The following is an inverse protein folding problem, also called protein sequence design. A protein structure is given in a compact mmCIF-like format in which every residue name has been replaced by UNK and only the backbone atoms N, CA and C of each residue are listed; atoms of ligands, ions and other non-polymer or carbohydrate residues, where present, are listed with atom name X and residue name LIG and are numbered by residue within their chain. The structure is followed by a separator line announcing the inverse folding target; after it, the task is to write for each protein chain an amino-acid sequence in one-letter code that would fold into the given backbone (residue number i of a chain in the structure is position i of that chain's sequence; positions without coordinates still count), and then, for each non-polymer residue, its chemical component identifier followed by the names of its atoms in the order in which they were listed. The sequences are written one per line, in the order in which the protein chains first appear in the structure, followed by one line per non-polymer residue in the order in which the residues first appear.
data_IF_612775356151
#
_entry.id   IF_612775356151
#
_cell.length_a   1.000
_cell.length_b   1.000
_cell.length_c   1.000
_cell.angle_alpha   90.00
_cell.angle_beta   90.00
_cell.angle_gamma   90.00
#
_symmetry.space_group_name_H-M   'P 1'
#
loop_
_entity.id
_entity.type
_entity.pdbx_description
1 polymer ?
#
# COMPACT_ATOMS: atom_id res chain seq x y z
N UNK A 1 1.92 22.55 2.21
CA UNK A 1 0.40 22.77 1.91
C UNK A 1 -0.16 21.61 3.30
N UNK A 2 -0.99 22.27 3.98
CA UNK A 2 -1.55 21.68 5.12
C UNK A 2 -2.58 20.85 4.70
N UNK A 3 -1.89 19.13 4.70
CA UNK A 3 -2.71 17.99 4.16
C UNK A 3 -3.79 17.62 5.11
N UNK A 4 -4.79 17.48 5.06
CA UNK A 4 -6.25 17.53 6.00
C UNK A 4 -7.26 16.84 5.28
N UNK A 5 -7.85 15.56 5.93
CA UNK A 5 -9.25 15.22 5.90
C UNK A 5 -10.11 15.86 5.09
N UNK A 6 -10.16 17.28 5.64
CA UNK A 6 -11.15 17.94 5.48
C UNK A 6 -11.59 18.39 4.08
N UNK A 7 -10.41 18.03 3.19
CA UNK A 7 -10.34 18.26 1.31
C UNK A 7 -11.61 17.19 0.65
N UNK A 8 -10.85 15.93 1.75
CA UNK A 8 -12.08 14.65 0.79
C UNK A 8 -13.21 15.39 1.37
N UNK A 9 -13.77 15.43 2.29
CA UNK A 9 -14.84 15.70 2.99
C UNK A 9 -15.99 16.72 2.43
N UNK A 10 -15.12 17.75 1.93
CA UNK A 10 -15.61 18.62 1.01
C UNK A 10 -15.49 18.46 -0.43
N UNK A 11 -15.05 17.28 -0.77
CA UNK A 11 -15.23 16.98 -2.11
C UNK A 11 -16.22 17.05 -2.59
N UNK A 12 -16.88 17.44 -4.23
CA UNK A 12 -18.02 17.43 -4.64
C UNK A 12 -17.75 16.31 -5.93
N UNK A 13 -19.06 15.87 -5.81
CA UNK A 13 -19.28 14.80 -7.17
C UNK A 13 -19.14 15.74 -8.87
N UNK A 14 -18.26 15.93 -9.50
CA UNK A 14 -19.31 16.20 -11.16
C UNK A 14 -19.53 14.98 -12.03
N UNK A 15 -19.59 13.71 -11.29
CA UNK A 15 -19.43 13.08 -12.31
C UNK A 15 -20.70 11.63 -11.54
N UNK A 16 -21.19 10.70 -12.49
CA UNK A 16 -22.51 9.59 -11.93
C UNK A 16 -21.02 8.52 -10.93
N UNK A 17 -19.90 8.79 -11.38
CA UNK A 17 -19.09 7.48 -10.56
C UNK A 17 -18.41 7.97 -9.71
N UNK A 18 -17.49 7.29 -9.03
CA UNK A 18 -16.05 7.47 -8.48
C UNK A 18 -14.88 6.78 -8.56
N UNK A 19 -13.68 6.87 -9.00
CA UNK A 19 -12.65 5.81 -8.80
C UNK A 19 -11.73 5.84 -7.96
N UNK A 20 -11.24 5.15 -6.96
CA UNK A 20 -10.43 5.40 -6.10
C UNK A 20 -9.02 4.70 -6.52
N UNK A 21 -7.44 5.06 -6.74
CA UNK A 21 -6.71 4.36 -6.95
C UNK A 21 -5.48 4.50 -6.12
N UNK A 22 -5.09 3.12 -5.55
CA UNK A 22 -4.03 3.45 -4.92
C UNK A 22 -2.84 3.42 -5.73
N UNK A 23 -1.34 4.12 -5.31
CA UNK A 23 -0.58 4.52 -5.92
C UNK A 23 0.41 3.61 -6.17
N UNK A 24 1.02 3.10 -4.99
CA UNK A 24 2.49 1.98 -4.78
C UNK A 24 2.04 0.23 -5.17
N UNK A 25 2.28 0.03 -6.33
CA UNK A 25 2.24 -1.42 -6.64
C UNK A 25 0.91 -1.36 -7.67
N UNK A 26 -0.02 -0.63 -7.76
CA UNK A 26 -1.14 -0.22 -8.32
C UNK A 26 -0.68 0.77 -9.61
N UNK A 27 -0.20 1.89 -9.12
CA UNK A 27 0.00 2.83 -10.52
C UNK A 27 1.87 3.04 -11.28
N UNK A 28 2.62 2.45 -9.74
CA UNK A 28 3.98 2.63 -10.14
C UNK A 28 4.83 1.12 -9.96
N UNK A 29 5.44 0.45 -10.41
CA UNK A 29 5.97 -0.71 -10.10
C UNK A 29 7.25 -0.14 -8.77
N UNK A 30 6.68 0.45 -7.95
CA UNK A 30 7.44 1.15 -6.92
C UNK A 30 7.42 0.33 -6.05
N UNK A 31 7.02 -0.78 -5.56
CA UNK A 31 6.73 -1.70 -4.09
C UNK A 31 8.14 -2.33 -4.51
N UNK A 32 8.23 -2.57 -5.64
CA UNK A 32 9.29 -3.72 -5.81
C UNK A 32 10.98 -3.05 -5.20
N UNK A 33 11.00 -1.97 -6.44
CA UNK A 33 12.35 -0.89 -5.70
C UNK A 33 12.35 -0.38 -4.38
N UNK A 34 11.48 0.10 -3.51
CA UNK A 34 11.03 0.40 -2.94
C UNK A 34 11.51 -0.98 -1.39
N UNK A 35 11.09 -1.89 -1.63
CA UNK A 35 11.38 -3.04 -1.15
C UNK A 35 12.37 -3.36 -0.47
N UNK A 36 13.12 -3.55 -2.17
CA UNK A 36 14.22 -4.80 -2.19
C UNK A 36 15.70 -3.59 -2.32
N UNK A 37 15.37 -2.23 -2.77
CA UNK A 37 16.66 -1.68 -2.43
C UNK A 37 16.53 -0.81 -0.86
N UNK A 38 15.73 -0.52 -0.31
CA UNK A 38 15.57 0.40 0.96
C UNK A 38 15.15 -0.23 1.89
N UNK A 39 13.92 -0.98 2.16
CA UNK A 39 13.46 -1.51 3.02
C UNK A 39 14.65 -2.74 3.65
N UNK A 40 14.64 -3.89 2.61
CA UNK A 40 15.62 -4.89 2.99
C UNK A 40 16.53 -4.66 3.71
N UNK A 41 17.48 -3.98 2.85
CA UNK A 41 18.84 -3.33 2.97
C UNK A 41 18.68 -2.91 4.25
N UNK A 42 17.85 -1.81 4.74
CA UNK A 42 17.79 -1.32 6.24
C UNK A 42 17.63 -2.27 7.28
N UNK A 43 16.36 -3.02 7.19
CA UNK A 43 16.17 -3.88 7.34
C UNK A 43 16.73 -4.64 8.47
N UNK A 44 18.23 -5.93 7.67
CA UNK A 44 19.46 -6.26 7.57
C UNK A 44 20.13 -5.74 8.22
N UNK A 45 20.31 -4.02 7.94
CA UNK A 45 21.47 -3.60 8.52
C UNK A 45 21.10 -3.36 10.23
N UNK A 46 19.95 -2.58 10.50
CA UNK A 46 19.72 -2.05 11.61
C UNK A 46 19.36 -3.54 12.99
N UNK A 47 18.99 -4.54 12.29
CA UNK A 47 18.67 -5.78 13.43
C UNK A 47 20.14 -6.70 13.08
N UNK A 48 20.82 -6.59 12.37
CA UNK A 48 22.43 -7.30 12.73
C UNK A 48 22.02 -8.53 11.95
N UNK A 49 21.19 -8.62 11.08
CA UNK A 49 20.84 -9.76 10.50
C UNK A 49 21.82 -10.24 8.94
N UNK A 50 23.01 -9.96 8.92
CA UNK A 50 23.98 -9.90 8.34
C UNK A 50 24.61 -11.25 8.02
N UNK A 51 24.38 -12.39 8.80
CA UNK A 51 25.09 -13.64 8.48
C UNK A 51 23.82 -14.69 8.36
N UNK A 52 22.26 -14.00 7.95
CA UNK A 52 21.68 -14.89 7.29
C UNK A 52 20.72 -13.84 6.73
N UNK A 53 21.80 -12.79 6.10
CA UNK A 53 20.80 -11.59 4.87
C UNK A 53 19.90 -12.46 3.96
N UNK A 54 20.80 -13.60 2.76
CA UNK A 54 19.73 -14.53 2.41
C UNK A 54 18.17 -14.05 2.72
N UNK A 55 18.23 -15.20 3.87
CA UNK A 55 17.02 -15.52 4.26
C UNK A 55 15.86 -14.11 4.88
N UNK A 56 16.59 -13.22 5.52
CA UNK A 56 16.29 -12.17 5.92
C UNK A 56 15.62 -11.62 4.33
N UNK A 57 15.78 -11.50 3.38
CA UNK A 57 15.29 -10.83 2.22
C UNK A 57 14.16 -11.52 1.77
N UNK A 58 14.48 -13.10 2.02
CA UNK A 58 12.92 -14.26 1.81
C UNK A 58 12.40 -13.73 2.14
N UNK A 59 12.06 -13.59 3.80
CA UNK A 59 11.35 -13.52 4.72
C UNK A 59 10.59 -12.02 4.30
N UNK A 60 11.69 -10.81 4.10
CA UNK A 60 11.16 -9.93 4.14
C UNK A 60 10.41 -9.32 2.74
N UNK A 61 10.66 -10.28 1.82
CA UNK A 61 9.85 -10.15 0.30
C UNK A 61 8.62 -10.72 0.51
N UNK A 62 8.13 -11.99 1.34
CA UNK A 62 7.72 -12.61 1.76
C UNK A 62 6.39 -12.07 2.20
N UNK A 63 6.79 -11.26 3.35
CA UNK A 63 5.91 -10.31 4.36
C UNK A 63 4.76 -9.32 3.49
N UNK A 64 6.16 -8.46 2.87
CA UNK A 64 5.47 -7.24 2.41
C UNK A 64 5.59 -7.34 0.91
N UNK A 65 5.75 -8.09 -0.08
CA UNK A 65 5.36 -8.71 -1.62
C UNK A 65 4.59 -9.24 -2.23
N UNK A 66 4.66 -10.64 -1.36
CA UNK A 66 4.26 -12.02 -2.29
C UNK A 66 3.44 -12.70 -0.88
N UNK A 67 2.38 -11.92 -0.25
CA UNK A 67 1.77 -12.61 0.64
C UNK A 67 0.63 -11.93 1.00
N UNK A 68 -0.11 -12.62 1.80
CA UNK A 68 -1.47 -11.97 2.14
C UNK A 68 -1.28 -10.53 3.31
N UNK A 69 -0.13 -10.58 3.90
CA UNK A 69 0.55 -9.53 3.99
C UNK A 69 1.25 -8.11 3.43
N UNK A 70 1.15 -8.20 1.81
CA UNK A 70 1.09 -6.87 1.10
C UNK A 70 1.13 -6.03 1.71
N UNK A 71 1.69 -4.97 1.22
CA UNK A 71 1.18 -3.67 1.66
C UNK A 71 0.97 -3.26 3.13
N UNK A 72 1.21 -4.26 3.79
CA UNK A 72 0.86 -3.67 5.35
C UNK A 72 1.89 -2.73 6.14
N UNK A 73 1.64 -1.86 6.98
CA UNK A 73 2.37 -1.05 7.84
C UNK A 73 3.89 -1.69 8.09
N UNK A 74 5.34 -0.80 7.88
CA UNK A 74 5.89 -1.36 8.53
C UNK A 74 6.35 -1.84 9.65
N UNK A 75 5.49 -1.70 10.96
CA UNK A 75 5.78 -1.67 12.02
C UNK A 75 5.34 -3.40 12.40
N UNK A 76 4.23 -3.47 12.21
CA UNK A 76 3.62 -5.01 12.55
C UNK A 76 4.61 -5.74 10.97
N UNK A 77 5.08 -5.33 9.98
CA UNK A 77 5.33 -6.16 9.08
C UNK A 77 7.24 -6.56 9.60
N UNK A 78 8.02 -5.56 10.54
CA UNK A 78 8.71 -6.17 11.21
C UNK A 78 8.78 -7.10 11.81
N UNK A 79 7.64 -6.47 12.76
CA UNK A 79 7.96 -7.83 14.21
C UNK A 79 7.06 -9.07 13.12
N UNK A 80 6.50 -9.28 12.38
CA UNK A 80 6.36 -10.50 11.61
C UNK A 80 7.38 -11.49 10.64
N UNK A 81 8.07 -10.36 10.27
CA UNK A 81 9.19 -10.51 9.49
C UNK A 81 10.31 -11.45 10.69
N UNK A 82 10.67 -10.74 11.62
CA UNK A 82 11.35 -10.92 12.81
C UNK A 82 11.38 -12.25 13.06
N UNK A 83 9.85 -12.57 13.36
CA UNK A 83 9.12 -13.92 13.83
C UNK A 83 9.20 -15.62 12.91
N UNK A 84 8.52 -14.70 11.43
CA UNK A 84 9.27 -15.63 10.59
C UNK A 84 10.45 -16.15 10.49
N UNK A 85 11.48 -15.14 10.41
CA UNK A 85 12.74 -15.36 10.42
C UNK A 85 13.47 -16.51 11.44
N UNK A 86 13.18 -15.85 13.08
CA UNK A 86 13.33 -17.09 13.73
C UNK A 86 13.01 -18.70 13.26
N UNK A 87 12.17 -18.71 12.95
CA UNK A 87 11.10 -20.16 12.75
C UNK A 87 12.29 -20.95 11.70
N UNK A 88 13.11 -20.20 10.74
CA UNK A 88 14.07 -21.06 9.57
C UNK A 88 15.11 -21.80 10.12
N UNK A 89 15.20 -23.06 9.66
CA UNK A 89 15.83 -23.69 9.83
C UNK A 89 17.66 -23.42 9.80
N UNK A 90 17.65 -22.59 8.78
CA UNK A 90 18.74 -22.35 8.59
C UNK A 90 19.45 -21.05 9.32
N UNK A 91 18.60 -20.36 10.09
CA UNK A 91 18.49 -19.33 11.00
C UNK A 91 19.22 -19.88 12.25
N UNK A 92 18.29 -21.56 12.89
CA UNK A 92 18.57 -21.82 13.92
C UNK A 92 20.04 -22.60 13.64
N UNK A 93 20.14 -23.44 12.60
CA UNK A 93 21.80 -23.88 12.47
C UNK A 93 22.85 -22.49 12.47
N UNK A 94 22.92 -21.70 12.24
CA UNK A 94 23.73 -21.02 11.84
C UNK A 94 24.00 -20.41 13.72
N UNK A 95 23.02 -20.53 14.49
CA UNK A 95 23.15 -19.49 16.03
C UNK A 95 23.05 -18.35 16.00
N UNK A 96 21.96 -17.67 14.88
CA UNK A 96 21.88 -16.28 14.91
C UNK A 96 20.97 -15.82 15.83
N UNK A 97 21.26 -15.03 16.72
CA UNK A 97 20.10 -14.19 17.28
C UNK A 97 19.42 -13.61 17.10
N UNK A 98 18.24 -13.70 16.37
CA UNK A 98 17.26 -12.55 15.84
C UNK A 98 16.76 -11.52 16.84
N UNK A 99 16.89 -10.22 16.78
CA UNK A 99 15.96 -9.98 17.71
C UNK A 99 14.31 -9.60 17.89
N UNK A 100 13.84 -9.57 19.13
CA UNK A 100 12.76 -9.10 19.34
C UNK A 100 12.44 -7.59 20.18
N UNK A 101 11.22 -6.90 19.91
CA UNK A 101 10.92 -5.88 20.40
C UNK A 101 9.47 -5.49 21.28
N UNK A 102 9.48 -5.89 22.11
CA UNK A 102 8.51 -5.64 22.83
C UNK A 102 7.84 -4.45 23.27
N UNK A 103 8.77 -3.50 23.25
CA UNK A 103 8.16 -2.29 23.38
C UNK A 103 7.56 -1.91 21.77
N UNK A 104 7.89 -2.30 21.22
CA UNK A 104 7.28 -2.26 19.54
C UNK A 104 6.16 -2.96 19.38
N UNK A 105 5.87 -4.08 20.03
CA UNK A 105 4.51 -5.00 20.08
C UNK A 105 3.45 -4.26 20.81
N UNK A 106 4.05 -3.66 21.94
CA UNK A 106 3.18 -3.10 22.56
C UNK A 106 2.91 -1.83 22.54
N UNK A 107 3.44 -1.35 21.69
CA UNK A 107 3.04 0.16 20.83
C UNK A 107 2.21 -0.06 19.71
N UNK A 108 1.97 -0.82 18.85
CA UNK A 108 1.62 -1.51 17.26
C UNK A 108 -0.10 -1.79 18.16
N UNK A 109 0.26 -2.68 19.17
CA UNK A 109 -1.22 -3.28 19.86
C UNK A 109 -2.38 -1.50 20.39
N UNK A 110 -1.77 -0.83 20.69
CA UNK A 110 -2.48 0.45 21.26
C UNK A 110 -2.32 1.94 20.83
N UNK A 111 -1.43 1.55 19.62
CA UNK A 111 -1.34 3.07 18.44
C UNK A 111 -2.58 2.73 17.54
N UNK A 112 -3.23 4.14 17.36
CA UNK A 112 -4.71 4.02 16.13
C UNK A 112 -3.92 4.42 14.72
N UNK A 113 -2.67 5.52 14.83
CA UNK A 113 -2.19 5.65 13.19
C UNK A 113 -0.96 5.82 13.63
N UNK A 114 0.23 4.34 12.94
CA UNK A 114 1.08 3.82 13.22
C UNK A 114 1.81 4.60 12.01
N UNK A 115 2.57 5.68 12.20
CA UNK A 115 3.82 6.38 11.52
C UNK A 115 4.93 6.62 12.19
N UNK A 116 6.00 7.70 11.51
CA UNK A 116 7.27 8.07 12.02
C UNK A 116 6.84 9.06 13.32
N UNK A 117 5.58 10.10 12.39
CA UNK A 117 5.86 10.90 13.92
C UNK A 117 5.01 10.54 14.97
N UNK A 118 3.82 9.70 14.95
CA UNK A 118 3.52 8.85 16.30
C UNK A 118 4.53 8.41 17.23
N UNK A 119 5.42 7.67 16.19
CA UNK A 119 6.63 6.90 16.79
C UNK A 119 7.83 8.06 17.30
N UNK A 120 7.88 9.14 16.66
CA UNK A 120 8.69 10.33 17.30
C UNK A 120 8.32 10.76 18.47
N UNK A 121 7.25 10.95 18.68
CA UNK A 121 6.20 11.72 20.17
C UNK A 121 6.35 10.21 21.12
N UNK A 122 6.51 9.29 21.09
CA UNK A 122 6.57 7.57 21.98
C UNK A 122 7.95 7.78 22.44
N UNK A 123 9.29 8.21 21.64
CA UNK A 123 10.39 8.21 22.37
C UNK A 123 10.25 9.22 22.60
N UNK A 124 10.04 10.32 22.24
CA UNK A 124 10.36 12.16 23.23
C UNK A 124 9.33 11.76 24.16
N UNK A 125 8.57 11.20 24.27
CA UNK A 125 7.57 10.95 25.93
C UNK A 125 8.51 9.94 26.75
N UNK A 126 9.63 9.42 26.32
CA UNK A 126 10.24 8.42 27.40
C UNK A 126 10.40 6.91 26.91
N UNK A 127 9.45 6.59 26.16
CA UNK A 127 9.99 4.90 25.23
C UNK A 127 10.82 4.94 24.79
N UNK A 128 12.11 4.51 25.76
CA UNK A 128 13.75 4.43 25.03
C UNK A 128 13.67 2.76 24.38
N UNK A 129 12.82 2.33 24.48
CA UNK A 129 12.28 0.85 23.75
C UNK A 129 12.39 0.88 22.41
N UNK A 130 11.86 2.16 21.41
CA UNK A 130 11.61 2.46 20.60
C UNK A 130 12.11 3.28 19.44
N UNK A 131 13.55 3.72 20.44
CA UNK A 131 14.80 4.48 19.94
C UNK A 131 15.20 4.07 18.50
N UNK A 132 15.51 2.73 18.85
CA UNK A 132 16.55 1.44 17.69
C UNK A 132 15.49 1.70 16.71
N UNK A 133 14.22 1.37 16.69
CA UNK A 133 12.92 1.36 15.54
C UNK A 133 12.70 2.92 15.09
N UNK A 134 12.96 3.74 15.57
CA UNK A 134 12.60 5.30 15.54
C UNK A 134 13.96 5.27 14.16
N UNK A 135 15.34 5.04 14.34
CA UNK A 135 16.47 5.53 13.65
C UNK A 135 16.34 4.47 12.33
N UNK A 136 15.74 2.57 12.52
CA UNK A 136 16.01 2.41 11.60
C UNK A 136 14.17 2.95 10.57
N UNK A 137 13.27 3.24 11.00
CA UNK A 137 12.19 3.57 10.10
C UNK A 137 12.66 5.11 9.64
N UNK A 138 13.50 6.30 10.16
CA UNK A 138 14.22 7.05 9.69
C UNK A 138 14.63 6.79 8.48
N UNK A 139 15.68 6.09 8.97
CA UNK A 139 16.78 5.37 7.36
C UNK A 139 16.05 4.84 6.36
N UNK A 140 14.75 4.23 6.67
CA UNK A 140 14.13 3.94 5.32
C UNK A 140 13.74 4.80 4.84
N UNK A 141 12.92 6.26 5.57
CA UNK A 141 12.80 7.33 4.86
C UNK A 141 13.80 7.98 3.86
N UNK A 142 14.90 8.13 4.50
CA UNK A 142 16.50 8.54 3.82
C UNK A 142 16.36 7.86 2.23
N UNK A 143 16.10 6.23 2.33
CA UNK A 143 16.82 5.58 1.46
C UNK A 143 16.08 5.79 0.54
N UNK A 144 14.46 5.95 0.87
CA UNK A 144 13.64 5.58 -0.19
C UNK A 144 13.60 7.21 -1.02
N UNK A 145 13.78 8.11 -0.33
CA UNK A 145 14.17 9.34 -1.09
C UNK A 145 15.66 9.62 -1.92
N UNK A 146 16.07 9.48 -1.58
CA UNK A 146 17.78 8.74 -2.16
C UNK A 146 17.14 7.98 -3.65
N UNK A 147 16.64 6.82 -3.46
CA UNK A 147 16.95 5.88 -4.76
C UNK A 147 15.61 5.51 -5.63
N UNK A 148 14.89 6.11 -4.63
CA UNK A 148 13.47 5.80 -5.09
C UNK A 148 12.92 7.36 -6.67
N UNK A 149 13.19 7.43 -7.85
CA UNK A 149 12.69 7.95 -8.59
C UNK A 149 12.79 7.80 -10.00
N UNK A 150 11.97 8.37 -10.72
CA UNK A 150 11.97 8.09 -12.27
C UNK A 150 11.17 6.42 -12.45
N UNK A 151 10.44 6.16 -11.50
CA UNK A 151 9.96 4.70 -11.74
C UNK A 151 8.39 4.89 -12.98
N UNK A 152 8.48 4.39 -13.97
CA UNK A 152 7.49 4.91 -14.76
C UNK A 152 5.97 4.27 -14.36
N UNK A 153 4.62 5.09 -14.71
CA UNK A 153 3.51 4.36 -14.03
C UNK A 153 3.46 2.74 -15.60
N UNK A 154 2.59 2.01 -14.88
CA UNK A 154 2.48 0.57 -15.93
C UNK A 154 1.66 1.34 -16.93
N UNK A 155 1.85 0.27 -18.11
CA UNK A 155 1.46 0.20 -19.40
C UNK A 155 0.11 0.43 -19.28
N UNK A 156 -0.70 0.86 -20.39
CA UNK A 156 -2.00 1.42 -20.52
C UNK A 156 -2.52 2.13 -18.91
N UNK A 157 -2.21 2.60 -18.44
CA UNK A 157 -3.09 3.53 -16.62
C UNK A 157 -3.17 4.56 -17.92
N UNK A 158 -2.39 5.67 -18.32
CA UNK A 158 -2.77 6.62 -18.70
C UNK A 158 -4.16 6.98 -19.44
N UNK A 159 -4.04 5.73 -20.79
CA UNK A 159 -5.47 5.01 -21.33
C UNK A 159 -6.40 4.70 -20.36
N UNK A 160 -6.23 4.34 -19.83
CA UNK A 160 -7.37 3.44 -19.04
C UNK A 160 -7.71 4.89 -18.03
N UNK A 161 -6.99 5.75 -17.55
CA UNK A 161 -7.52 7.30 -16.88
C UNK A 161 -8.49 8.17 -17.87
N UNK A 162 -8.11 8.01 -19.17
CA UNK A 162 -8.24 9.33 -20.31
C UNK A 162 -9.62 8.29 -20.65
N UNK A 163 -9.88 7.38 -20.17
CA UNK A 163 -11.29 6.78 -21.02
C UNK A 163 -12.17 6.84 -19.86
N UNK A 164 -11.52 7.07 -18.44
CA UNK A 164 -12.19 7.69 -16.83
C UNK A 164 -12.88 8.93 -17.38
N UNK A 165 -11.70 9.51 -17.91
CA UNK A 165 -12.56 11.03 -17.52
C UNK A 165 -13.51 11.85 -17.57
N UNK A 166 -14.22 11.25 -18.50
CA UNK A 166 -15.31 11.90 -18.28
C UNK A 166 -16.96 11.16 -17.87
N UNK A 167 -15.93 10.09 -17.17
CA UNK A 167 -17.44 9.47 -16.00
C UNK A 167 -17.22 9.45 -15.32
N UNK A 168 -16.28 9.38 -14.42
CA UNK A 168 -16.05 9.27 -13.09
C UNK A 168 -15.01 10.59 -12.43
N UNK A 169 -15.22 10.59 -11.45
CA UNK A 169 -14.39 11.63 -10.55
C UNK A 169 -13.49 10.69 -9.94
N UNK A 170 -11.84 10.86 -9.82
CA UNK A 170 -10.31 9.89 -10.03
C UNK A 170 -9.65 10.73 -8.71
N UNK A 171 -9.67 9.62 -7.35
CA UNK A 171 -8.72 10.55 -6.25
C UNK A 171 -7.89 9.29 -5.70
N UNK A 172 -6.27 9.45 -5.83
CA UNK A 172 -6.02 9.04 -5.26
C UNK A 172 -6.08 8.41 -3.87
N UNK A 173 -5.87 7.04 -3.35
CA UNK A 173 -5.99 6.51 -1.80
C UNK A 173 -4.95 5.63 -1.70
N UNK A 174 -3.95 6.36 -0.86
CA UNK A 174 -2.47 5.54 -0.46
C UNK A 174 -2.46 5.81 1.12
N UNK A 175 -1.30 4.91 1.40
CA UNK A 175 -1.18 5.24 3.05
C UNK A 175 0.41 5.26 2.63
N UNK A 176 0.94 6.32 1.39
CA UNK A 176 2.20 6.61 1.07
C UNK A 176 2.12 8.35 1.55
N UNK A 177 3.10 8.69 1.88
CA UNK A 177 3.23 10.40 2.36
C UNK A 177 2.84 10.78 1.20
N UNK A 178 1.73 12.15 1.46
CA UNK A 178 0.95 13.14 0.36
C UNK A 178 2.13 13.89 -0.26
N UNK A 179 3.09 14.19 0.11
CA UNK A 179 4.45 14.99 -0.07
C UNK A 179 5.10 13.82 -1.25
N UNK A 180 5.51 12.62 -1.09
CA UNK A 180 5.90 11.80 -1.90
C UNK A 180 5.00 11.02 -2.95
N UNK A 181 3.82 11.04 -2.92
CA UNK A 181 2.74 10.74 -3.89
C UNK A 181 2.44 12.11 -5.07
N UNK A 182 2.52 13.47 -4.55
CA UNK A 182 2.53 14.12 -5.23
C UNK A 182 3.77 14.96 -6.22
N UNK A 183 4.97 14.57 -5.39
CA UNK A 183 5.66 14.41 -6.29
C UNK A 183 6.21 13.33 -7.71
N UNK A 184 5.50 11.82 -7.24
CA UNK A 184 5.45 10.73 -7.91
C UNK A 184 4.58 11.15 -9.19
N UNK A 185 3.42 11.05 -8.42
CA UNK A 185 2.18 12.02 -9.99
C UNK A 185 2.63 12.97 -10.70
N UNK A 186 3.12 14.11 -10.01
CA UNK A 186 3.72 15.21 -11.23
C UNK A 186 4.51 15.00 -11.58
N UNK A 187 6.05 13.83 -11.71
CA UNK A 187 7.22 13.53 -12.96
C UNK A 187 6.41 13.14 -13.69
N UNK A 188 5.55 12.32 -13.51
CA UNK A 188 4.86 11.59 -14.86
C UNK A 188 3.84 12.14 -15.87
N UNK A 189 3.26 13.71 -15.28
CA UNK A 189 2.16 14.13 -15.32
C UNK A 189 1.10 13.72 -16.10
N UNK A 190 0.79 13.26 -14.49
CA UNK A 190 -0.44 11.88 -14.06
C UNK A 190 -1.29 12.35 -12.97
N UNK A 191 -0.95 13.74 -12.31
CA UNK A 191 -1.73 14.37 -11.21
C UNK A 191 -2.95 15.37 -11.94
N UNK A 192 -2.93 15.94 -12.98
CA UNK A 192 -4.08 15.63 -13.66
C UNK A 192 -5.29 15.13 -13.72
N UNK A 193 -5.32 13.92 -14.06
CA UNK A 193 -6.50 12.81 -13.74
C UNK A 193 -7.11 12.63 -12.27
N UNK A 194 -6.59 12.89 -11.58
CA UNK A 194 -7.26 12.88 -10.06
C UNK A 194 -7.28 14.24 -9.24
N UNK A 195 -8.66 14.40 -9.02
CA UNK A 195 -9.25 15.78 -7.86
C UNK A 195 -8.21 16.05 -6.86
N UNK A 196 -8.12 14.90 -6.11
CA UNK A 196 -7.17 15.07 -4.77
C UNK A 196 -6.14 13.66 -4.76
N UNK A 197 -4.93 13.92 -4.27
CA UNK A 197 -4.28 12.87 -3.99
C UNK A 197 -3.73 12.71 -2.26
N UNK A 198 -4.76 11.49 -1.87
CA UNK A 198 -4.83 11.30 0.05
C UNK A 198 -3.89 10.45 -0.15
N UNK A 199 -3.16 11.13 0.61
CA UNK A 199 -1.88 10.20 1.77
C UNK A 199 -2.14 9.64 2.97
N UNK A 200 -1.08 9.17 3.91
CA UNK A 200 -1.21 8.47 5.22
C UNK A 200 -1.61 9.97 6.26
N UNK A 201 -1.32 11.22 5.79
CA UNK A 201 -1.93 12.41 7.11
C UNK A 201 -3.06 12.81 6.37
N UNK A 202 -3.81 12.27 5.64
CA UNK A 202 -5.21 12.71 5.66
C UNK A 202 -6.39 11.54 6.05
N UNK A 203 -5.94 10.18 6.62
CA UNK A 203 -6.18 9.67 7.49
C UNK A 203 -6.04 7.94 6.43
N UNK A 204 -6.88 7.32 7.02
CA UNK A 204 -6.86 5.47 6.42
C UNK A 204 -7.33 5.03 5.16
N UNK A 205 -6.64 4.51 4.29
CA UNK A 205 -7.89 4.21 3.14
C UNK A 205 -9.01 4.26 3.15
N UNK A 206 -9.49 3.13 4.43
CA UNK A 206 -10.87 3.24 4.15
C UNK A 206 -11.37 4.35 4.57
N UNK A 207 -10.86 5.56 5.00
CA UNK A 207 -11.79 6.67 5.45
C UNK A 207 -11.43 7.59 4.25
N UNK A 208 -10.64 7.63 3.38
CA UNK A 208 -10.50 8.32 2.29
C UNK A 208 -11.97 7.93 1.61
N UNK A 209 -12.17 7.06 1.39
CA UNK A 209 -12.78 6.02 0.87
C UNK A 209 -14.39 6.63 0.86
N UNK A 210 -14.68 6.68 2.38
CA UNK A 210 -15.79 6.99 3.26
C UNK A 210 -15.93 8.45 3.53
N UNK A 211 -14.86 9.36 3.18
CA UNK A 211 -15.26 11.00 3.23
C UNK A 211 -15.18 11.44 1.92
N UNK A 212 -14.80 10.89 0.76
CA UNK A 212 -14.97 11.19 -0.61
C UNK A 212 -16.15 10.70 -1.26
N UNK A 213 -16.64 9.62 -0.65
CA UNK A 213 -17.98 8.83 -1.50
C UNK A 213 -19.02 8.69 -0.80
N UNK A 214 -19.27 8.97 0.72
CA UNK A 214 -20.99 8.76 1.55
C UNK A 214 -21.45 9.60 1.17
N UNK A 215 -22.50 9.03 1.16
CA UNK A 215 -23.97 10.30 0.14
C UNK A 215 -23.57 11.14 -1.06
N UNK A 216 -22.72 10.63 -2.01
CA UNK A 216 -22.19 11.45 -2.95
C UNK A 216 -22.70 10.48 -3.71
N UNK A 217 -21.89 9.18 -4.16
CA UNK A 217 -22.50 8.45 -5.01
C UNK A 217 -23.29 7.22 -3.96
N UNK A 218 -23.49 6.09 -5.28
CA UNK A 218 -24.21 4.87 -4.98
C UNK A 218 -23.20 3.86 -4.78
N UNK A 219 -23.14 2.84 -4.37
CA UNK A 219 -22.15 2.20 -3.86
C UNK A 219 -21.24 1.12 -5.42
N UNK A 220 -22.02 0.78 -5.67
CA UNK A 220 -22.35 -0.12 -7.33
C UNK A 220 -21.41 0.97 -8.67
N UNK A 221 -20.98 2.27 -8.02
CA UNK A 221 -20.71 3.37 -8.76
C UNK A 221 -19.61 3.83 -8.25
N UNK A 222 -18.75 3.01 -7.29
CA UNK A 222 -17.64 3.65 -6.57
C UNK A 222 -16.87 2.18 -6.48
N UNK A 223 -15.56 2.20 -7.26
CA UNK A 223 -14.47 1.31 -7.45
C UNK A 223 -13.06 1.58 -7.19
N UNK A 224 -12.66 1.00 -6.22
CA UNK A 224 -11.29 1.03 -5.64
C UNK A 224 -10.34 0.18 -6.35
N UNK A 225 -9.62 0.46 -6.83
CA UNK A 225 -8.04 0.15 -7.90
C UNK A 225 -6.88 0.06 -6.48
N UNK A 226 -6.62 -1.07 -6.31
CA UNK A 226 -5.38 -1.72 -5.94
C UNK A 226 -4.72 -2.86 -5.99
N UNK A 227 -3.70 -3.12 -5.24
CA UNK A 227 -3.03 -4.41 -5.22
C UNK A 227 -2.48 -4.95 -3.61
N UNK A 228 -3.11 -4.63 -3.22
CA UNK A 228 -2.96 -5.23 -1.58
C UNK A 228 -3.85 -5.22 -0.93
N UNK A 229 -4.14 -6.70 -0.27
CA UNK A 229 -5.09 -6.63 1.12
C UNK A 229 -6.14 -5.38 1.59
N UNK A 230 -4.81 -4.58 2.04
CA UNK A 230 -5.42 -3.59 2.46
C UNK A 230 -6.64 -2.68 1.72
N UNK A 231 -6.22 -2.79 0.34
CA UNK A 231 -7.32 -1.92 -0.48
C UNK A 231 -8.51 -2.79 -0.72
N UNK A 232 -8.63 -3.94 -0.74
CA UNK A 232 -9.84 -4.85 -0.88
C UNK A 232 -10.62 -4.56 0.62
N UNK A 233 -9.68 -4.95 1.74
CA UNK A 233 -10.15 -4.24 3.06
C UNK A 233 -11.61 -3.12 3.00
N UNK A 234 -10.25 -2.07 3.14
CA UNK A 234 -11.31 -0.85 2.42
C UNK A 234 -12.19 -0.77 1.76
N UNK A 235 -12.31 -1.04 0.48
CA UNK A 235 -13.60 -1.19 -0.57
C UNK A 235 -14.71 -1.75 0.33
N UNK A 236 -14.53 -3.70 0.84
CA UNK A 236 -15.24 -4.00 1.99
C UNK A 236 -15.93 -2.94 2.32
N UNK A 237 -14.93 -2.41 3.89
CA UNK A 237 -15.54 -2.17 4.96
C UNK A 237 -16.71 -0.55 4.62
N UNK A 238 -16.51 -0.10 3.06
CA UNK A 238 -17.14 0.70 2.62
C UNK A 238 -18.62 0.43 1.66
N UNK A 239 -18.32 -1.35 1.68
CA UNK A 239 -19.45 -1.34 0.82
C UNK A 239 -19.47 -1.30 -0.91
N UNK A 240 -17.94 -1.15 -1.53
CA UNK A 240 -17.88 -0.31 -2.84
C UNK A 240 -17.16 -1.70 -3.59
N UNK A 241 -16.87 -1.72 -4.87
CA UNK A 241 -16.30 -2.14 -5.55
C UNK A 241 -14.76 -2.25 -5.72
N UNK A 242 -14.29 -3.59 -5.74
CA UNK A 242 -12.67 -3.45 -5.65
C UNK A 242 -12.21 -3.81 -7.07
N UNK A 243 -11.27 -3.58 -7.79
CA UNK A 243 -10.32 -4.32 -8.88
C UNK A 243 -9.20 -4.57 -8.30
N UNK A 244 -8.72 -5.41 -8.21
CA UNK A 244 -7.54 -5.89 -7.90
C UNK A 244 -6.14 -5.67 -9.18
N UNK A 245 -5.36 -4.97 -8.98
CA UNK A 245 -4.10 -4.66 -9.38
C UNK A 245 -2.73 -6.47 -9.01
N UNK A 246 -3.03 -7.37 -9.90
CA UNK A 246 -2.42 -8.54 -9.74
C UNK A 246 -0.57 -8.84 -9.22
N UNK A 247 -0.34 -8.85 -8.19
CA UNK A 247 1.39 -8.72 -8.46
C UNK A 247 1.73 -10.12 -8.95
N UNK A 248 3.01 -8.89 -9.67
CA UNK A 248 4.02 -10.08 -10.42
C UNK A 248 2.57 -10.04 -12.36
N UNK A 249 1.63 -9.67 -12.30
CA UNK A 249 0.95 -9.38 -13.34
C UNK A 249 0.14 -8.21 -13.60
N UNK A 250 0.91 -6.77 -13.34
CA UNK A 250 0.65 -5.60 -13.00
C UNK A 250 -0.10 -5.06 -14.57
N UNK A 251 1.01 -5.47 -15.41
CA UNK A 251 0.21 -4.86 -16.78
C UNK A 251 -0.61 -5.36 -17.70
N UNK A 252 -1.06 -6.37 -17.36
CA UNK A 252 -1.93 -7.70 -17.56
C UNK A 252 -3.17 -7.03 -17.04
N UNK A 253 -3.39 -6.25 -15.98
CA UNK A 253 -4.13 -5.98 -14.77
C UNK A 253 -5.04 -4.50 -14.87
N UNK A 254 -3.96 -4.11 -15.43
CA UNK A 254 -4.32 -2.79 -16.18
C UNK A 254 -4.65 -2.94 -17.88
N UNK A 255 -4.19 -3.63 -18.83
CA UNK A 255 -4.28 -4.18 -19.62
C UNK A 255 -6.51 -4.17 -19.63
N UNK A 256 -6.38 -5.47 -18.83
CA UNK A 256 -8.23 -6.12 -18.32
C UNK A 256 -8.63 -4.76 -18.19
N UNK A 257 -8.32 -4.15 -17.22
CA UNK A 257 -9.51 -3.44 -16.63
C UNK A 257 -9.47 -1.91 -17.99
N UNK A 258 -8.56 -1.91 -18.61
CA UNK A 258 -9.03 -1.13 -20.32
C UNK A 258 -9.98 -1.50 -20.82
N UNK A 259 -9.43 -3.05 -21.45
CA UNK A 259 -10.07 -3.59 -22.67
C UNK A 259 -11.57 -4.12 -21.99
N UNK A 260 -11.44 -4.26 -20.93
CA UNK A 260 -13.42 -4.92 -20.06
C UNK A 260 -13.67 -4.28 -18.77
N UNK A 261 -13.14 -4.31 -17.98
CA UNK A 261 -13.05 -4.04 -16.21
C UNK A 261 -14.04 -2.59 -16.11
N UNK A 262 -13.98 -1.50 -17.08
CA UNK A 262 -14.09 -0.29 -17.20
C UNK A 262 -15.65 -0.32 -17.92
N UNK A 263 -15.92 -1.50 -18.91
CA UNK A 263 -17.00 -1.17 -19.56
C UNK A 263 -18.11 -1.87 -18.96
N UNK A 264 -17.78 -2.81 -17.95
CA UNK A 264 -18.64 -3.45 -16.96
C UNK A 264 -18.82 -2.53 -15.81
N UNK A 265 -17.94 -1.78 -15.25
CA UNK A 265 -18.11 -1.27 -13.85
C UNK A 265 -19.25 0.46 -14.30
N UNK A 266 -19.18 0.92 -15.71
CA UNK A 266 -19.81 1.73 -16.28
C UNK A 266 -20.84 1.37 -16.40
N UNK A 267 -21.21 0.02 -16.84
CA UNK A 267 -22.75 -0.24 -17.67
C UNK A 267 -23.11 -1.00 -16.48
N UNK A 268 -22.64 -1.01 -15.07
CA UNK A 268 -23.46 -1.59 -13.70
C UNK A 268 -23.34 -2.95 -14.08
N UNK A 269 -22.50 -3.70 -14.86
CA UNK A 269 -22.24 -5.10 -14.72
C UNK A 269 -21.07 -5.82 -14.18
N UNK A 270 -20.31 -5.31 -13.13
CA UNK A 270 -19.15 -5.60 -12.61
C UNK A 270 -19.44 -5.93 -11.42
N UNK A 271 -20.41 -6.13 -10.69
CA UNK A 271 -20.42 -6.80 -9.12
C UNK A 271 -21.02 -8.34 -9.66
N UNK A 272 -21.11 -9.20 -8.76
CA UNK A 272 -21.06 -10.33 -8.99
C UNK A 272 -20.21 -11.57 -9.59
N UNK A 273 -20.80 -12.03 -10.60
CA UNK A 273 -19.25 -13.39 -11.41
C UNK A 273 -17.90 -12.53 -11.84
N UNK A 274 -18.10 -11.31 -12.08
CA UNK A 274 -17.34 -10.59 -12.86
C UNK A 274 -16.11 -10.34 -11.51
N UNK A 275 -16.34 -9.71 -10.69
CA UNK A 275 -15.61 -9.41 -9.67
C UNK A 275 -15.31 -10.47 -8.60
N UNK A 276 -16.44 -11.50 -8.69
CA UNK A 276 -16.17 -12.45 -7.94
C UNK A 276 -14.59 -13.33 -8.37
N UNK A 277 -14.39 -13.41 -9.52
CA UNK A 277 -13.50 -14.10 -10.20
C UNK A 277 -12.32 -13.34 -10.22
N UNK A 278 -12.41 -11.80 -10.45
CA UNK A 278 -11.35 -11.52 -10.21
C UNK A 278 -10.48 -11.23 -8.58
N UNK A 279 -11.46 -11.20 -7.86
CA UNK A 279 -10.68 -11.23 -6.59
C UNK A 279 -10.34 -12.95 -5.93
N UNK A 280 -11.03 -14.08 -6.70
CA UNK A 280 -10.28 -15.49 -6.53
C UNK A 280 -9.20 -15.26 -7.28
N UNK A 281 -8.76 -14.24 -8.37
CA UNK A 281 -7.03 -14.81 -9.03
C UNK A 281 -6.55 -13.73 -8.15
N UNK A 282 -6.54 -12.80 -7.41
CA UNK A 282 -5.95 -11.58 -6.47
C UNK A 282 -5.64 -12.83 -4.87
N UNK A 283 -6.88 -13.37 -4.88
CA UNK A 283 -6.64 -13.98 -3.55
C UNK A 283 -5.58 -15.17 -3.63
N UNK A 284 -5.89 -15.83 -5.36
CA UNK A 284 -5.07 -17.07 -5.02
C UNK A 284 -3.76 -16.81 -5.21
N UNK A 285 -3.01 -15.55 -6.09
CA UNK A 285 -1.72 -14.92 -6.52
C UNK A 285 -0.99 -14.59 -4.72
N UNK A 286 -1.90 -14.69 -3.75
CA UNK A 286 -0.90 -14.30 -2.53
C UNK A 286 -1.48 -15.08 -1.58
N UNK A 287 0.08 -16.11 -1.46
CA UNK A 287 0.35 -17.46 -0.49
C UNK A 287 -0.01 -16.67 1.34
N UNK A 288 -1.01 -17.47 2.01
CA UNK A 288 -0.90 -16.99 3.71
C UNK A 288 0.61 -17.34 4.52
N UNK A 289 0.92 -18.64 3.91
CA UNK A 289 2.08 -18.94 4.09
C UNK A 289 3.55 -19.54 3.79
N UNK A 290 4.61 -18.86 4.23
CA UNK A 290 5.87 -19.40 3.22
C UNK A 290 6.03 -20.51 2.89
N UNK A 291 6.94 -21.09 1.58
CA UNK A 291 7.52 -22.09 1.24
C UNK A 291 8.59 -22.62 2.42
N UNK A 292 8.92 -22.68 3.34
CA UNK A 292 9.90 -22.81 4.34
C UNK A 292 9.51 -23.51 5.55
#
# INVERSE_FOLDING_TARGET
MSYSAQSLKDFKAKHDFFIGIDSDGCVFDSMEIKHKECFTPMFIKHHNLQAVSKYAREVWDFVNLYSKTRGANRFPALIRSLDLLRERSEVKARHVNVPSYPALEDWVNRESKLGNATLASEVEGGNEGLSHIKTWSDSINEQVSDIVHGVPPFPLLKETLDKSLNRADMMVISQTPCDALEREWAEHNISKYVEIIAGQEMGTKTEHLKFATFNKYDCDKILMIGDAPGDHKAAKANGVLFYPILPGNEEHSWERLYSEGLDHFFAGTYAGEYEEKLFSEFDNCLPEKPSW
#
